data_IF_851417474562
#
_entry.id   IF_851417474562
#
_cell.length_a   1.000
_cell.length_b   1.000
_cell.length_c   1.000
_cell.angle_alpha   90.00
_cell.angle_beta   90.00
_cell.angle_gamma   90.00
#
_symmetry.space_group_name_H-M   'P 1'
#
loop_
_entity.id
_entity.type
_entity.pdbx_description
1 polymer ?
#
# COMPACT_ATOMS: atom_id res chain seq x y z
N UNK A 1 -37.30 46.59 20.52
CA UNK A 1 -36.87 44.69 21.50
C UNK A 1 -37.05 43.68 20.61
N UNK A 2 -37.66 43.64 19.04
CA UNK A 2 -37.31 42.47 17.71
C UNK A 2 -36.20 42.21 17.40
N UNK A 3 -34.85 43.63 17.21
CA UNK A 3 -34.07 43.12 16.35
C UNK A 3 -32.82 42.91 17.13
N UNK A 4 -32.53 42.46 18.38
CA UNK A 4 -31.82 41.80 19.05
C UNK A 4 -32.07 40.25 19.45
N UNK A 5 -33.00 40.08 19.54
CA UNK A 5 -33.06 38.14 19.78
C UNK A 5 -33.10 37.85 17.91
N UNK A 6 -33.40 38.42 17.37
CA UNK A 6 -33.41 38.02 15.54
C UNK A 6 -31.57 37.90 15.41
N UNK A 7 -30.63 38.41 15.91
CA UNK A 7 -29.52 38.69 15.40
C UNK A 7 -29.31 37.59 16.55
N UNK A 8 -29.26 36.99 17.89
CA UNK A 8 -28.85 36.31 18.76
C UNK A 8 -28.86 35.20 18.08
N UNK A 9 -30.42 34.82 17.62
CA UNK A 9 -30.78 33.42 16.83
C UNK A 9 -29.76 33.37 15.69
N UNK A 10 -29.54 34.36 14.85
CA UNK A 10 -28.92 34.29 13.82
C UNK A 10 -27.38 33.81 13.87
N UNK A 11 -26.57 34.35 14.88
CA UNK A 11 -25.56 34.24 15.70
C UNK A 11 -25.35 32.63 16.36
N UNK A 12 -26.26 32.16 16.68
CA UNK A 12 -26.46 30.95 17.01
C UNK A 12 -26.51 29.79 15.92
N UNK A 13 -27.09 29.76 14.81
CA UNK A 13 -27.04 28.87 13.94
C UNK A 13 -25.98 29.35 12.77
N UNK A 14 -25.24 30.19 13.26
CA UNK A 14 -23.83 30.76 12.01
C UNK A 14 -23.03 29.07 13.07
N UNK A 15 -23.13 29.13 14.25
CA UNK A 15 -21.78 28.84 15.28
C UNK A 15 -22.36 27.27 15.09
N UNK A 16 -23.25 26.34 14.59
CA UNK A 16 -24.37 25.39 14.45
C UNK A 16 -23.19 24.80 12.80
N UNK A 17 -23.77 26.21 11.99
CA UNK A 17 -23.13 25.44 10.71
C UNK A 17 -21.60 25.07 10.89
N UNK A 18 -20.95 26.03 11.46
CA UNK A 18 -19.46 25.94 11.77
C UNK A 18 -18.67 24.73 12.06
N UNK A 19 -19.62 23.89 13.13
CA UNK A 19 -18.87 22.72 13.87
C UNK A 19 -19.18 21.30 12.67
N UNK A 20 -20.16 21.85 11.55
CA UNK A 20 -20.53 20.91 11.04
C UNK A 20 -19.29 20.68 9.45
N UNK A 21 -18.58 21.71 9.58
CA UNK A 21 -17.57 21.78 8.02
C UNK A 21 -15.97 21.64 8.77
N UNK A 22 -16.14 21.62 10.32
CA UNK A 22 -14.84 21.79 11.16
C UNK A 22 -14.36 19.80 11.03
N UNK A 23 -15.32 19.18 10.63
CA UNK A 23 -14.45 17.76 10.92
C UNK A 23 -13.17 17.92 9.83
N UNK A 24 -12.02 17.95 9.71
CA UNK A 24 -10.93 17.09 8.91
C UNK A 24 -11.38 15.68 8.83
N UNK A 25 -11.82 15.36 8.01
CA UNK A 25 -11.44 13.95 7.53
C UNK A 25 -10.38 13.57 8.20
N UNK A 26 -10.14 12.89 9.20
CA UNK A 26 -8.70 11.98 9.59
C UNK A 26 -9.29 10.28 8.68
N UNK A 27 -8.42 10.79 7.68
CA UNK A 27 -8.47 9.17 7.04
C UNK A 27 -8.07 8.08 8.15
N UNK A 28 -9.27 7.68 8.62
CA UNK A 28 -8.81 6.48 9.70
C UNK A 28 -7.99 5.18 8.17
N UNK A 29 -6.73 5.23 8.12
CA UNK A 29 -5.41 4.51 7.39
C UNK A 29 -6.75 3.37 8.27
N UNK A 30 -7.52 2.45 7.64
CA UNK A 30 -7.60 0.98 7.84
C UNK A 30 -6.26 0.37 7.61
N UNK A 31 -5.46 -0.01 8.48
CA UNK A 31 -4.56 -1.24 8.92
C UNK A 31 -5.32 -2.34 7.65
N UNK A 32 -5.47 -2.46 6.89
CA UNK A 32 -6.02 -3.91 6.27
C UNK A 32 -5.37 -5.15 7.07
N UNK A 33 -5.72 -5.24 7.33
CA UNK A 33 -4.86 -6.34 8.45
C UNK A 33 -6.30 -7.70 8.62
N UNK A 34 -7.34 -7.35 7.85
CA UNK A 34 -8.33 -8.11 7.48
C UNK A 34 -7.69 -9.29 6.76
N UNK A 35 -7.80 -10.70 6.76
CA UNK A 35 -7.44 -11.67 5.83
C UNK A 35 -8.28 -11.50 5.04
N UNK A 36 -8.78 -11.33 3.84
CA UNK A 36 -10.02 -11.35 3.40
C UNK A 36 -10.00 -13.04 2.52
N UNK A 37 -10.49 -13.62 2.39
CA UNK A 37 -10.73 -15.03 2.01
C UNK A 37 -10.67 -14.46 0.38
N UNK A 38 -9.79 -15.16 -0.01
CA UNK A 38 -9.50 -15.12 -1.73
C UNK A 38 -10.31 -15.44 -2.44
N UNK A 39 -10.96 -15.19 -3.48
CA UNK A 39 -12.27 -15.32 -4.09
C UNK A 39 -12.18 -16.23 -4.87
N UNK A 40 -12.56 -17.62 -5.62
CA UNK A 40 -12.59 -18.68 -6.21
C UNK A 40 -12.94 -18.12 -7.55
N UNK A 41 -13.31 -17.39 -7.84
CA UNK A 41 -13.86 -16.59 -9.36
C UNK A 41 -12.94 -15.85 -9.92
N UNK A 42 -11.28 -14.77 -8.83
CA UNK A 42 -10.58 -14.85 -9.45
C UNK A 42 -9.24 -15.24 -10.85
N UNK A 43 -8.90 -15.03 -11.48
CA UNK A 43 -8.23 -15.69 -11.94
C UNK A 43 -6.88 -16.37 -11.58
N UNK A 44 -6.28 -17.52 -11.73
CA UNK A 44 -5.33 -18.56 -10.99
C UNK A 44 -4.15 -16.79 -11.11
N UNK A 45 -3.46 -16.31 -12.02
CA UNK A 45 -2.44 -15.48 -11.66
C UNK A 45 -2.85 -14.34 -10.45
N UNK A 46 -4.52 -13.89 -10.26
CA UNK A 46 -4.52 -13.12 -9.43
C UNK A 46 -4.47 -13.88 -7.95
N UNK A 47 -5.16 -14.78 -8.15
CA UNK A 47 -5.23 -15.54 -7.06
C UNK A 47 -3.80 -15.96 -6.41
N UNK A 48 -3.02 -16.35 -6.75
CA UNK A 48 -1.40 -16.85 -6.60
C UNK A 48 -0.67 -15.22 -5.94
N UNK A 49 -1.22 -14.54 -6.92
CA UNK A 49 -0.64 -12.87 -6.01
C UNK A 49 -1.27 -12.79 -4.84
N UNK A 50 -2.62 -12.79 -4.70
CA UNK A 50 -3.15 -12.43 -3.60
C UNK A 50 -2.67 -13.80 -2.17
N UNK A 51 -2.31 -14.72 -2.55
CA UNK A 51 -1.45 -15.66 -1.62
C UNK A 51 -0.78 -15.15 -1.37
N UNK A 52 0.49 -15.16 -2.32
CA UNK A 52 1.47 -14.48 -1.98
C UNK A 52 1.90 -13.17 -0.94
N UNK A 53 0.68 -12.28 -1.64
CA UNK A 53 1.15 -11.42 -0.48
C UNK A 53 0.65 -11.57 1.05
N UNK A 54 -0.43 -12.10 0.69
CA UNK A 54 -0.88 -12.67 2.32
C UNK A 54 0.37 -13.68 3.13
N UNK A 55 1.07 -14.50 2.01
CA UNK A 55 1.72 -15.25 3.73
C UNK A 55 3.16 -14.46 3.49
N UNK A 56 3.06 -13.67 2.13
CA UNK A 56 4.97 -13.28 2.53
C UNK A 56 4.47 -11.29 2.09
N UNK A 57 4.25 -10.74 3.21
CA UNK A 57 4.04 -9.16 2.85
C UNK A 57 5.14 -8.36 2.78
N UNK A 58 6.39 -9.28 2.85
CA UNK A 58 7.49 -8.44 1.80
C UNK A 58 8.56 -9.35 0.91
N UNK A 59 8.51 -8.93 -0.56
CA UNK A 59 8.90 -10.02 -1.34
C UNK A 59 10.14 -10.36 -0.94
N UNK A 60 10.90 -10.04 0.12
CA UNK A 60 12.29 -10.76 0.70
C UNK A 60 12.25 -11.95 1.28
N UNK A 61 10.88 -12.04 2.13
CA UNK A 61 10.57 -12.94 2.58
C UNK A 61 9.92 -14.77 1.69
N UNK A 62 9.84 -14.24 0.37
CA UNK A 62 9.99 -15.35 -0.21
C UNK A 62 11.14 -16.27 -0.71
N UNK A 63 10.89 -17.39 -0.35
CA UNK A 63 11.87 -18.16 -0.20
C UNK A 63 12.46 -19.17 0.92
N UNK A 64 11.76 -18.09 2.43
CA UNK A 64 12.16 -18.08 3.25
C UNK A 64 13.52 -17.62 3.51
N UNK A 65 13.55 -16.59 3.10
CA UNK A 65 15.14 -15.41 3.39
C UNK A 65 14.48 -15.05 5.42
N UNK A 66 16.11 -15.16 5.89
CA UNK A 66 15.90 -14.50 7.10
C UNK A 66 15.85 -12.98 6.88
N UNK A 67 16.38 -12.30 5.92
CA UNK A 67 17.00 -11.22 6.02
C UNK A 67 16.77 -10.70 4.59
N UNK A 68 16.75 -9.29 4.52
CA UNK A 68 16.67 -9.03 3.00
C UNK A 68 17.80 -8.98 1.44
N UNK A 69 17.84 -10.12 0.73
CA UNK A 69 18.70 -10.53 0.06
C UNK A 69 18.37 -10.00 -1.51
N UNK A 70 19.23 -9.47 -2.08
CA UNK A 70 19.40 -9.09 -3.79
C UNK A 70 18.85 -10.68 -4.30
N UNK A 71 18.49 -11.17 -4.84
CA UNK A 71 18.28 -12.47 -5.40
C UNK A 71 17.10 -12.63 -6.74
N UNK A 72 18.20 -13.61 -7.77
CA UNK A 72 17.14 -13.05 -9.32
C UNK A 72 15.77 -13.76 -9.02
N UNK A 73 15.28 -14.95 -7.95
CA UNK A 73 14.01 -15.32 -7.37
C UNK A 73 13.06 -14.06 -7.26
N UNK A 74 13.45 -13.36 -6.41
CA UNK A 74 12.65 -12.22 -6.38
C UNK A 74 12.29 -10.70 -7.61
N UNK A 75 13.20 -11.18 -8.67
CA UNK A 75 13.22 -10.56 -9.59
C UNK A 75 12.14 -11.33 -10.49
N UNK A 76 12.20 -12.63 -10.63
CA UNK A 76 11.34 -13.31 -11.14
C UNK A 76 9.88 -13.66 -10.71
N UNK A 77 9.59 -13.58 -9.53
CA UNK A 77 8.03 -13.85 -9.33
C UNK A 77 7.88 -11.98 -9.68
N UNK A 78 8.39 -11.39 -8.52
CA UNK A 78 8.35 -9.69 -8.82
C UNK A 78 8.10 -9.13 -10.87
N UNK A 79 8.33 -9.76 -11.12
CA UNK A 79 8.40 -9.85 -12.73
C UNK A 79 6.28 -10.52 -13.06
N UNK A 80 6.31 -11.26 -12.79
CA UNK A 80 4.98 -11.64 -12.86
C UNK A 80 4.18 -10.94 -12.41
N UNK A 81 4.32 -9.98 -11.00
CA UNK A 81 3.43 -8.87 -10.37
C UNK A 81 3.45 -7.53 -11.26
N UNK A 82 4.28 -7.32 -11.92
CA UNK A 82 4.37 -6.08 -13.14
C UNK A 82 3.31 -6.44 -14.12
N UNK A 83 3.54 -7.45 -14.59
CA UNK A 83 2.38 -8.09 -15.69
C UNK A 83 1.12 -7.81 -14.72
N UNK A 84 1.21 -8.20 -14.23
CA UNK A 84 -0.29 -8.33 -13.33
C UNK A 84 -0.56 -6.38 -13.14
N UNK A 85 0.29 -5.60 -12.46
CA UNK A 85 -0.30 -4.35 -12.64
C UNK A 85 -0.21 -3.88 -14.05
N UNK A 86 0.31 -4.20 -14.91
CA UNK A 86 0.14 -3.74 -16.39
C UNK A 86 -1.24 -3.83 -17.09
N UNK A 87 -1.66 -5.26 -16.88
CA UNK A 87 -2.97 -6.03 -16.56
C UNK A 87 -4.36 -5.58 -16.33
N UNK A 88 -4.30 -5.55 -14.87
CA UNK A 88 -5.52 -5.04 -13.62
C UNK A 88 -5.48 -3.30 -13.58
N UNK A 89 -3.96 -2.58 -13.41
CA UNK A 89 -4.00 -1.74 -12.77
C UNK A 89 -3.99 -1.23 -11.51
N UNK A 90 -3.91 -2.63 -10.87
CA UNK A 90 -4.22 -2.51 -9.34
C UNK A 90 -3.01 -2.32 -8.68
N UNK A 91 -2.56 -1.09 -8.15
CA UNK A 91 -1.46 -0.71 -7.38
C UNK A 91 -0.94 -1.31 -6.62
N UNK A 92 -1.61 -1.91 -5.70
CA UNK A 92 -0.99 -3.45 -5.05
C UNK A 92 0.17 -4.38 -5.26
N UNK A 93 -0.33 -4.31 -6.32
CA UNK A 93 0.65 -5.11 -6.95
C UNK A 93 2.13 -4.35 -7.45
N UNK A 94 2.14 -3.19 -7.69
CA UNK A 94 3.08 -1.97 -8.08
C UNK A 94 3.73 -1.86 -7.05
N UNK A 95 3.21 -1.52 -5.65
CA UNK A 95 3.49 -0.89 -4.26
C UNK A 95 4.56 -2.47 -3.42
N UNK A 96 4.10 -3.55 -3.84
CA UNK A 96 4.78 -4.81 -3.26
C UNK A 96 6.36 -4.85 -4.48
N UNK A 97 6.04 -4.53 -5.22
CA UNK A 97 7.45 -4.51 -6.36
C UNK A 97 8.13 -3.60 -5.94
N UNK A 98 8.00 -2.25 -5.34
CA UNK A 98 8.78 -0.76 -5.09
C UNK A 98 8.85 -1.36 -3.79
N UNK A 99 8.57 -1.98 -2.86
CA UNK A 99 8.83 -2.25 -1.55
C UNK A 99 10.05 -2.87 -1.37
N UNK A 100 10.02 -4.07 -2.36
CA UNK A 100 11.39 -4.75 -2.81
C UNK A 100 12.39 -3.62 -3.24
N UNK A 101 12.38 -3.00 -4.25
CA UNK A 101 13.23 -2.27 -4.81
C UNK A 101 13.89 -1.12 -3.80
N UNK A 102 12.90 -0.42 -3.10
CA UNK A 102 12.87 0.41 -2.26
C UNK A 102 14.35 -0.17 -0.69
N UNK A 103 13.57 -1.40 -0.46
CA UNK A 103 14.54 -2.37 0.63
C UNK A 103 15.77 -2.69 -0.58
N UNK A 104 15.98 -2.68 -1.46
CA UNK A 104 17.31 -3.12 -1.73
C UNK A 104 18.10 -2.48 -2.30
N UNK A 105 17.89 -1.20 -2.86
CA UNK A 105 18.56 -0.29 -3.38
C UNK A 105 18.24 1.21 -2.57
N UNK A 106 19.32 1.68 -2.37
CA UNK A 106 19.33 3.37 -1.69
C UNK A 106 19.29 4.35 -3.01
N UNK A 107 19.04 5.37 -1.97
CA UNK A 107 19.22 6.78 -2.48
C UNK A 107 20.24 7.21 -3.88
N UNK A 108 21.28 6.48 -3.12
CA UNK A 108 22.44 6.72 -3.99
C UNK A 108 22.74 5.67 -4.94
N UNK A 109 21.75 4.48 -5.54
CA UNK A 109 21.78 3.56 -6.05
C UNK A 109 22.26 2.44 -5.78
N UNK A 110 22.88 1.98 -4.92
CA UNK A 110 23.81 1.31 -4.04
C UNK A 110 22.69 -0.50 -3.96
N UNK A 111 23.60 -1.19 -4.42
CA UNK A 111 22.27 -2.34 -4.14
C UNK A 111 22.56 -3.37 -2.82
N UNK A 112 22.00 -3.38 -1.82
CA UNK A 112 22.71 -4.17 -0.63
C UNK A 112 22.86 -5.69 -1.00
N UNK A 113 24.20 -6.08 -0.30
CA UNK A 113 24.84 -7.31 -0.29
C UNK A 113 24.84 -7.47 -1.51
N UNK A 114 25.20 -6.83 -2.67
CA UNK A 114 25.74 -6.88 -4.26
C UNK A 114 26.86 -7.16 -4.31
N UNK A 115 27.99 -8.04 -4.69
CA UNK A 115 29.02 -8.06 -4.97
C UNK A 115 29.31 -8.32 -6.44
N UNK A 116 29.87 -7.66 -7.10
CA UNK A 116 30.14 -7.84 -8.74
C UNK A 116 31.23 -8.87 -9.32
N UNK A 117 32.17 -8.82 -7.87
CA UNK A 117 33.19 -9.52 -8.32
C UNK A 117 32.50 -11.36 -7.90
N UNK A 118 31.51 -11.21 -7.12
CA UNK A 118 31.20 -12.75 -6.98
C UNK A 118 30.70 -13.42 -8.02
N UNK A 119 30.29 -12.96 -9.52
CA UNK A 119 30.06 -13.49 -10.40
C UNK A 119 30.09 -13.00 -11.72
N UNK A 120 31.69 -12.88 -11.98
CA UNK A 120 32.59 -12.54 -13.03
C UNK A 120 33.98 -12.92 -12.49
#
# INVERSE_FOLDING_TARGET
MFKSVFITNFTKCTLVFLLIFGSKIIAQNQDDSQKDVISYDLKWSERTALSILNKYPQAWQLDGNEKPKWDYKMGFVLSGFEKLYQKTNDKKYLNYIKEYVDEMIDSTGNIKKYNSKEYN
#
